data_IF_291257461931
#
_entry.id   IF_291257461931
#
_cell.length_a   1.000
_cell.length_b   1.000
_cell.length_c   1.000
_cell.angle_alpha   90.00
_cell.angle_beta   90.00
_cell.angle_gamma   90.00
#
_symmetry.space_group_name_H-M   'P 1'
#
loop_
_entity.id
_entity.type
_entity.pdbx_description
1 polymer ?
#
# COMPACT_ATOMS: atom_id res chain seq x y z
N UNK A 1 9.24 107.79 -117.81
CA UNK A 1 8.58 106.59 -117.60
C UNK A 1 9.16 105.88 -115.76
N UNK A 2 8.11 105.23 -115.08
CA UNK A 2 8.01 104.58 -114.24
C UNK A 2 9.51 103.97 -114.65
N UNK A 3 9.80 103.52 -113.35
CA UNK A 3 9.25 102.60 -112.34
C UNK A 3 9.16 102.73 -110.54
N UNK A 4 7.52 102.16 -110.42
CA UNK A 4 7.65 101.50 -108.75
C UNK A 4 9.29 101.25 -107.61
N UNK A 5 9.21 102.47 -106.62
CA UNK A 5 9.70 102.56 -105.72
C UNK A 5 8.92 101.76 -104.48
N UNK A 6 7.75 101.79 -104.80
CA UNK A 6 7.16 101.77 -103.40
C UNK A 6 6.27 100.65 -102.87
N UNK A 7 6.27 99.33 -103.75
CA UNK A 7 6.03 98.14 -104.41
C UNK A 7 7.01 97.17 -103.29
N UNK A 8 7.79 97.59 -102.68
CA UNK A 8 9.18 97.00 -102.51
C UNK A 8 9.40 97.26 -100.51
N UNK A 9 9.11 98.08 -100.56
CA UNK A 9 8.51 98.53 -99.08
C UNK A 9 7.32 98.07 -97.88
N UNK A 10 6.63 98.01 -99.06
CA UNK A 10 5.58 97.16 -98.71
C UNK A 10 5.54 95.36 -98.77
N UNK A 11 5.99 94.71 -99.77
CA UNK A 11 6.45 93.62 -100.15
C UNK A 11 7.23 93.24 -98.54
N UNK A 12 8.19 93.39 -98.31
CA UNK A 12 8.94 93.88 -96.95
C UNK A 12 8.37 93.71 -96.01
N UNK A 13 7.18 94.18 -95.37
CA UNK A 13 6.71 94.59 -94.26
C UNK A 13 5.54 93.79 -94.69
N UNK A 14 4.92 93.67 -95.74
CA UNK A 14 3.94 92.32 -95.81
C UNK A 14 4.64 90.96 -95.40
N UNK A 15 6.05 90.35 -96.34
CA UNK A 15 7.27 89.53 -95.60
C UNK A 15 7.79 88.99 -93.75
N UNK A 16 7.61 90.32 -93.57
CA UNK A 16 7.95 90.49 -92.22
C UNK A 16 6.79 90.35 -90.72
N UNK A 17 5.57 90.64 -91.50
CA UNK A 17 4.71 90.70 -91.02
C UNK A 17 3.96 89.05 -91.08
N UNK A 18 4.20 88.37 -92.19
CA UNK A 18 3.76 87.21 -92.40
C UNK A 18 4.73 85.77 -91.59
N UNK A 19 6.13 86.64 -91.71
CA UNK A 19 7.09 86.24 -90.88
C UNK A 19 6.83 85.85 -89.41
N UNK A 20 6.63 86.64 -88.62
CA UNK A 20 6.16 86.98 -87.20
C UNK A 20 4.80 86.36 -87.04
N UNK A 21 3.63 86.01 -87.73
CA UNK A 21 3.09 85.33 -87.67
C UNK A 21 2.76 83.66 -87.98
N UNK A 22 3.94 83.46 -88.28
CA UNK A 22 4.17 81.95 -88.77
C UNK A 22 5.10 81.78 -87.23
N UNK A 23 6.13 82.76 -86.62
CA UNK A 23 7.19 82.58 -85.67
C UNK A 23 5.69 82.63 -84.32
N UNK A 24 4.78 83.29 -84.23
CA UNK A 24 4.11 83.35 -83.53
C UNK A 24 3.39 81.98 -83.00
N UNK A 25 2.64 81.30 -84.53
CA UNK A 25 1.99 80.24 -84.09
C UNK A 25 2.65 78.99 -84.10
N UNK A 26 3.90 79.10 -84.45
CA UNK A 26 5.08 78.52 -84.15
C UNK A 26 5.19 78.64 -82.44
N UNK A 27 5.49 79.45 -81.86
CA UNK A 27 5.44 79.66 -80.37
C UNK A 27 4.27 79.47 -80.08
N UNK A 28 3.39 79.55 -79.96
CA UNK A 28 2.00 79.17 -79.50
C UNK A 28 2.04 77.73 -79.76
N UNK A 29 2.13 77.16 -80.43
CA UNK A 29 2.33 75.57 -81.41
C UNK A 29 3.10 74.53 -79.91
N UNK A 30 4.27 75.57 -79.95
CA UNK A 30 5.54 74.99 -78.76
C UNK A 30 5.18 75.27 -77.07
N UNK A 31 4.46 76.07 -77.30
CA UNK A 31 3.74 76.47 -75.67
C UNK A 31 2.96 75.69 -74.84
N UNK A 32 1.87 75.58 -76.10
CA UNK A 32 1.00 74.24 -76.08
C UNK A 32 1.52 72.84 -75.31
N UNK A 33 2.72 72.27 -76.81
CA UNK A 33 3.13 71.13 -76.58
C UNK A 33 3.98 70.92 -75.39
N UNK A 34 4.58 72.03 -75.20
CA UNK A 34 5.34 72.17 -73.30
C UNK A 34 4.19 71.99 -72.45
N UNK A 35 3.12 72.40 -72.15
CA UNK A 35 1.83 72.50 -70.97
C UNK A 35 1.69 71.18 -71.58
N UNK A 36 1.26 70.21 -72.59
CA UNK A 36 0.71 69.26 -72.52
C UNK A 36 1.57 68.12 -72.11
N UNK A 37 2.82 67.89 -72.83
CA UNK A 37 4.23 67.51 -72.07
C UNK A 37 4.40 67.49 -70.43
N UNK A 38 4.44 68.69 -69.69
CA UNK A 38 4.55 68.44 -68.44
C UNK A 38 3.26 68.19 -67.36
N UNK A 39 2.02 68.52 -68.15
CA UNK A 39 1.17 67.51 -67.63
C UNK A 39 1.44 66.41 -67.39
N UNK A 40 1.65 65.98 -68.35
CA UNK A 40 1.92 64.08 -68.98
C UNK A 40 3.07 63.52 -67.82
N UNK A 41 3.90 64.51 -67.76
CA UNK A 41 4.92 64.25 -66.89
C UNK A 41 4.39 64.15 -65.55
N UNK A 42 3.81 65.10 -64.60
CA UNK A 42 3.16 65.27 -63.70
C UNK A 42 2.24 64.08 -63.59
N UNK A 43 1.01 63.43 -64.41
CA UNK A 43 0.46 62.64 -64.41
C UNK A 43 1.44 61.30 -64.15
N UNK A 44 2.51 60.92 -65.10
CA UNK A 44 3.65 60.07 -64.42
C UNK A 44 4.20 60.19 -63.12
N UNK A 45 4.09 61.13 -62.85
CA UNK A 45 5.01 61.13 -61.19
C UNK A 45 3.99 60.54 -60.26
N UNK A 46 2.30 61.24 -60.34
CA UNK A 46 1.46 60.82 -59.89
C UNK A 46 1.39 59.12 -59.67
N UNK A 47 1.18 58.51 -60.61
CA UNK A 47 1.06 57.14 -61.02
C UNK A 47 2.12 56.51 -60.79
N UNK A 48 3.86 56.92 -61.15
CA UNK A 48 4.93 55.97 -60.21
C UNK A 48 4.89 56.25 -58.55
N UNK A 49 4.36 57.76 -58.30
CA UNK A 49 4.56 57.30 -56.22
C UNK A 49 3.06 56.72 -55.84
N UNK A 50 2.27 56.22 -56.43
CA UNK A 50 0.86 55.26 -56.34
C UNK A 50 1.43 53.92 -56.67
N UNK A 51 2.33 53.96 -57.62
CA UNK A 51 2.57 52.38 -57.57
C UNK A 51 3.71 52.10 -56.74
N UNK A 52 4.79 53.24 -56.47
CA UNK A 52 5.37 52.87 -54.92
C UNK A 52 4.91 52.81 -53.80
N UNK A 53 4.27 52.99 -53.70
CA UNK A 53 2.72 53.26 -52.76
C UNK A 53 2.51 51.72 -52.36
N UNK A 54 1.61 51.21 -53.51
CA UNK A 54 1.32 49.93 -53.35
C UNK A 54 2.72 49.01 -53.39
N UNK A 55 3.43 49.17 -53.99
CA UNK A 55 4.21 48.15 -53.75
C UNK A 55 5.46 47.68 -52.12
N UNK A 56 5.20 49.32 -51.43
CA UNK A 56 5.32 49.01 -49.89
C UNK A 56 4.32 48.37 -49.41
N UNK A 57 3.12 48.67 -49.61
CA UNK A 57 1.72 47.77 -49.00
C UNK A 57 1.57 46.40 -49.21
N UNK A 58 2.36 45.67 -50.07
CA UNK A 58 2.23 44.78 -50.84
C UNK A 58 3.78 44.16 -49.92
N UNK A 59 4.40 44.86 -50.22
CA UNK A 59 5.51 44.09 -49.23
C UNK A 59 5.08 43.99 -47.54
N UNK A 60 4.98 45.03 -46.84
CA UNK A 60 4.44 44.80 -45.43
C UNK A 60 2.97 44.07 -45.32
N UNK A 61 2.39 43.88 -46.46
CA UNK A 61 1.32 42.69 -46.31
C UNK A 61 2.22 41.39 -46.46
N UNK A 62 2.83 41.02 -47.36
CA UNK A 62 3.84 40.34 -46.95
C UNK A 62 4.51 40.01 -46.18
N UNK A 63 5.26 40.63 -45.26
CA UNK A 63 6.04 40.56 -43.79
C UNK A 63 4.36 39.64 -43.08
N UNK A 64 3.27 40.83 -42.74
CA UNK A 64 2.32 40.54 -42.32
C UNK A 64 2.00 38.74 -42.45
N UNK A 65 2.03 38.38 -43.50
CA UNK A 65 1.29 36.89 -43.84
C UNK A 65 2.38 35.82 -43.24
N UNK A 66 3.68 36.23 -43.39
CA UNK A 66 4.81 35.22 -42.78
C UNK A 66 4.67 35.39 -41.18
N UNK A 67 4.59 36.21 -40.73
CA UNK A 67 4.56 36.24 -39.06
C UNK A 67 3.15 35.74 -38.73
N UNK A 68 1.76 36.08 -39.35
CA UNK A 68 0.41 34.89 -39.16
C UNK A 68 0.83 33.48 -39.44
N UNK A 69 1.51 33.37 -40.65
CA UNK A 69 1.57 31.49 -40.86
C UNK A 69 2.93 31.39 -39.34
N UNK A 70 3.68 31.73 -38.84
CA UNK A 70 4.55 31.67 -37.71
C UNK A 70 3.73 31.02 -36.53
N UNK A 71 2.65 32.02 -36.53
CA UNK A 71 2.40 32.16 -35.22
C UNK A 71 0.61 30.70 -35.34
N UNK A 72 0.35 30.44 -36.53
CA UNK A 72 -0.59 29.61 -36.54
C UNK A 72 0.15 28.26 -36.78
N UNK A 73 1.57 28.56 -37.02
CA UNK A 73 2.36 27.12 -36.93
C UNK A 73 2.44 26.54 -35.16
N UNK A 74 2.77 27.78 -34.83
CA UNK A 74 3.39 27.65 -33.59
C UNK A 74 1.96 26.97 -32.43
N UNK A 75 0.55 27.95 -32.91
CA UNK A 75 -0.72 27.68 -32.12
C UNK A 75 -0.83 26.25 -32.15
N UNK A 76 -0.61 26.01 -33.53
CA UNK A 76 -0.86 24.07 -34.59
C UNK A 76 -0.41 23.05 -33.78
N UNK A 77 1.54 23.51 -33.24
CA UNK A 77 2.34 22.61 -32.20
C UNK A 77 1.92 22.48 -30.92
N UNK A 78 1.19 24.04 -30.47
CA UNK A 78 0.71 23.89 -28.75
C UNK A 78 -0.47 22.89 -28.85
N UNK A 79 -1.59 23.18 -29.20
CA UNK A 79 -2.45 21.76 -29.73
C UNK A 79 -2.31 20.60 -29.86
N UNK A 80 -1.27 20.57 -30.65
CA UNK A 80 -0.74 18.68 -31.28
C UNK A 80 -0.10 18.49 -29.14
N UNK A 81 0.71 19.52 -28.99
CA UNK A 81 1.06 19.07 -27.65
C UNK A 81 0.13 18.57 -26.23
N UNK A 82 -1.14 19.60 -26.51
CA UNK A 82 -1.95 19.51 -25.31
C UNK A 82 -3.29 18.27 -25.76
N UNK A 83 -3.20 17.95 -27.25
CA UNK A 83 -3.97 16.55 -27.49
C UNK A 83 -3.53 15.39 -26.65
N UNK A 84 -1.84 15.52 -27.02
CA UNK A 84 -1.13 14.27 -26.30
C UNK A 84 -1.00 13.64 -24.73
N UNK A 85 -0.81 15.33 -24.38
CA UNK A 85 -1.24 15.08 -22.69
C UNK A 85 -1.96 14.89 -22.24
N UNK A 86 -3.47 15.11 -23.11
CA UNK A 86 -5.22 15.08 -23.02
C UNK A 86 -5.43 13.42 -22.93
N UNK A 87 -4.63 12.82 -24.17
CA UNK A 87 -5.08 11.33 -24.40
C UNK A 87 -4.21 10.60 -23.41
N UNK A 88 -3.05 10.86 -23.29
CA UNK A 88 -2.03 10.39 -21.74
C UNK A 88 -3.55 10.27 -20.63
N UNK A 89 -3.17 11.19 -20.16
CA UNK A 89 -4.35 11.64 -19.10
C UNK A 89 -5.41 10.60 -19.07
N UNK A 90 -6.38 10.56 -20.31
CA UNK A 90 -7.33 9.40 -20.15
C UNK A 90 -6.89 8.21 -20.25
N UNK A 91 -5.84 7.80 -20.55
CA UNK A 91 -5.12 6.75 -20.53
C UNK A 91 -4.99 6.29 -18.98
N UNK A 92 -4.47 7.48 -18.06
CA UNK A 92 -3.87 7.26 -17.03
C UNK A 92 -5.23 7.41 -15.98
N UNK A 93 -6.35 7.75 -16.47
CA UNK A 93 -7.35 7.54 -15.36
C UNK A 93 -7.94 6.29 -15.85
N UNK A 94 -8.21 6.03 -17.10
CA UNK A 94 -8.71 3.79 -17.58
C UNK A 94 -7.98 3.21 -17.14
N UNK A 95 -6.49 3.65 -16.83
CA UNK A 95 -6.09 2.03 -16.44
C UNK A 95 -5.82 2.17 -14.63
N UNK A 96 -6.26 3.55 -14.06
CA UNK A 96 -6.57 3.22 -12.50
C UNK A 96 -8.09 3.19 -12.46
N UNK A 97 -8.84 3.17 -13.29
CA UNK A 97 -10.24 2.92 -13.20
C UNK A 97 -10.36 1.19 -13.20
N UNK A 98 -9.49 0.81 -14.04
CA UNK A 98 -9.34 -0.29 -13.97
C UNK A 98 -8.78 -1.50 -12.80
N UNK A 99 -7.83 -0.75 -12.00
CA UNK A 99 -7.32 -1.33 -11.02
C UNK A 99 -8.24 -0.76 -9.74
N UNK A 100 -9.25 0.34 -9.34
CA UNK A 100 -10.15 0.00 -8.74
C UNK A 100 -11.21 -0.50 -8.65
N UNK A 101 -11.68 -0.87 -10.13
CA UNK A 101 -12.67 -2.35 -10.38
C UNK A 101 -12.28 -3.66 -9.45
N UNK A 102 -10.84 -3.94 -9.67
CA UNK A 102 -9.99 -5.36 -9.33
C UNK A 102 -10.06 -5.11 -7.82
N UNK A 103 -9.85 -4.08 -6.80
CA UNK A 103 -9.50 -3.87 -6.14
C UNK A 103 -11.32 -4.04 -5.22
N UNK A 104 -11.80 -3.52 -5.67
CA UNK A 104 -13.54 -3.73 -5.57
C UNK A 104 -14.25 -4.59 -5.41
N UNK A 105 -13.65 -5.69 -6.40
CA UNK A 105 -14.33 -6.87 -6.74
C UNK A 105 -13.41 -7.74 -5.44
N UNK A 106 -12.40 -7.87 -5.22
CA UNK A 106 -11.61 -8.01 -4.08
C UNK A 106 -12.14 -8.12 -2.56
N UNK A 107 -12.40 -6.72 -2.76
CA UNK A 107 -13.09 -6.39 -1.17
C UNK A 107 -14.56 -6.84 -0.65
N UNK A 108 -15.50 -6.99 -2.44
CA UNK A 108 -16.40 -7.65 -2.39
C UNK A 108 -16.67 -9.36 -1.51
N UNK A 109 -15.46 -9.87 -2.47
CA UNK A 109 -14.84 -11.28 -2.00
C UNK A 109 -14.57 -11.44 -0.56
N UNK A 110 -14.23 -10.13 0.27
CA UNK A 110 -13.75 -10.57 1.73
C UNK A 110 -15.44 -10.25 2.36
N UNK A 111 -16.34 -9.55 1.96
CA UNK A 111 -17.56 -9.13 2.71
C UNK A 111 -18.12 -10.45 2.77
N UNK A 112 -18.12 -10.91 1.86
CA UNK A 112 -18.84 -12.22 1.74
C UNK A 112 -18.08 -13.56 2.76
N UNK A 113 -17.01 -13.62 2.53
CA UNK A 113 -16.47 -14.27 3.45
C UNK A 113 -16.31 -13.81 4.98
N UNK A 114 -16.44 -12.89 5.42
CA UNK A 114 -16.64 -12.19 6.46
C UNK A 114 -18.16 -12.74 6.89
N UNK A 115 -19.19 -12.68 6.04
CA UNK A 115 -20.88 -12.55 6.49
C UNK A 115 -20.85 -14.51 6.33
N UNK A 116 -20.34 -14.94 5.60
CA UNK A 116 -20.18 -16.68 6.07
C UNK A 116 -19.84 -16.89 7.64
N UNK A 117 -18.60 -16.52 7.77
CA UNK A 117 -18.19 -16.56 8.88
C UNK A 117 -18.94 -16.24 10.17
N UNK A 118 -19.06 -15.14 10.07
CA UNK A 118 -20.41 -14.76 10.87
C UNK A 118 -21.64 -15.30 11.03
N UNK A 119 -21.88 -16.07 10.15
CA UNK A 119 -23.25 -17.46 9.81
C UNK A 119 -22.67 -18.28 10.68
N UNK A 120 -21.42 -19.26 10.71
CA UNK A 120 -21.00 -19.95 11.21
C UNK A 120 -20.64 -19.86 12.20
N UNK A 121 -20.18 -18.83 12.89
CA UNK A 121 -19.90 -18.10 14.71
C UNK A 121 -21.51 -18.28 15.64
N UNK A 122 -22.21 -17.35 14.71
CA UNK A 122 -23.50 -17.06 15.12
C UNK A 122 -24.45 -18.78 15.55
N UNK A 123 -24.41 -19.64 14.29
CA UNK A 123 -24.56 -20.93 14.62
C UNK A 123 -23.62 -21.85 15.67
N UNK A 124 -22.52 -21.72 15.97
CA UNK A 124 -21.65 -22.12 16.87
C UNK A 124 -22.13 -21.74 18.29
N UNK A 125 -22.35 -20.04 18.44
CA UNK A 125 -23.23 -20.00 19.10
C UNK A 125 -24.44 -20.19 19.87
N UNK A 126 -25.69 -20.69 18.95
CA UNK A 126 -26.93 -21.02 19.32
C UNK A 126 -26.42 -22.60 19.79
N UNK A 127 -25.39 -22.74 19.47
CA UNK A 127 -25.15 -24.88 19.91
C UNK A 127 -24.48 -24.74 21.00
N UNK A 128 -23.79 -23.62 21.67
CA UNK A 128 -22.92 -23.35 23.10
C UNK A 128 -24.18 -23.38 23.93
N UNK A 129 -25.25 -21.79 23.67
CA UNK A 129 -26.18 -21.99 24.34
C UNK A 129 -27.00 -23.47 24.45
N UNK A 130 -27.47 -24.00 23.53
CA UNK A 130 -28.29 -25.09 23.95
C UNK A 130 -27.43 -26.03 25.05
N UNK A 131 -26.30 -26.04 24.41
CA UNK A 131 -25.64 -27.19 25.69
C UNK A 131 -25.19 -26.56 26.99
N UNK A 132 -25.01 -24.95 27.10
CA UNK A 132 -25.39 -24.52 28.45
C UNK A 132 -26.54 -24.43 28.75
N UNK A 133 -28.11 -24.27 28.78
CA UNK A 133 -28.82 -24.69 28.94
C UNK A 133 -29.37 -26.34 29.68
N UNK A 134 -28.82 -27.16 28.73
CA UNK A 134 -28.76 -28.93 28.88
C UNK A 134 -27.87 -29.16 30.64
N UNK A 135 -26.96 -28.36 30.49
CA UNK A 135 -26.04 -28.17 31.35
C UNK A 135 -26.28 -27.78 32.86
N UNK A 136 -27.16 -26.14 32.59
CA UNK A 136 -27.84 -26.07 33.97
C UNK A 136 -29.00 -26.90 34.31
N UNK A 137 -29.89 -27.56 33.50
CA UNK A 137 -30.79 -28.76 33.85
C UNK A 137 -30.02 -30.10 34.46
N UNK A 138 -29.66 -30.34 33.82
CA UNK A 138 -28.32 -31.83 34.79
C UNK A 138 -27.87 -31.22 36.12
N UNK A 139 -27.10 -30.04 35.95
CA UNK A 139 -26.80 -29.35 37.11
C UNK A 139 -27.79 -29.34 38.75
N UNK A 140 -29.04 -29.03 37.92
CA UNK A 140 -30.21 -28.77 38.78
C UNK A 140 -30.84 -30.58 39.29
N UNK A 141 -30.80 -31.36 38.07
CA UNK A 141 -30.85 -32.77 38.56
C UNK A 141 -29.96 -33.73 39.65
N UNK A 142 -28.80 -33.06 38.89
CA UNK A 142 -27.73 -33.41 40.10
C UNK A 142 -28.07 -33.09 41.44
N UNK A 143 -28.51 -31.55 41.45
CA UNK A 143 -28.61 -30.99 42.90
C UNK A 143 -29.79 -31.77 44.30
N UNK A 144 -31.09 -32.09 43.29
CA UNK A 144 -32.00 -32.68 43.09
C UNK A 144 -31.76 -34.11 43.92
N UNK A 145 -30.84 -35.14 43.29
CA UNK A 145 -30.77 -36.22 43.52
C UNK A 145 -29.33 -36.31 44.90
N UNK A 146 -29.01 -35.35 45.20
CA UNK A 146 -27.75 -34.86 46.12
C UNK A 146 -29.03 -35.05 47.51
N UNK A 147 -29.93 -34.25 47.16
CA UNK A 147 -31.12 -33.91 48.55
C UNK A 147 -31.49 -35.00 48.41
N UNK A 148 -32.04 -35.80 47.99
CA UNK A 148 -32.72 -36.69 48.03
C UNK A 148 -31.95 -37.75 48.57
N UNK A 149 -30.95 -38.27 48.46
CA UNK A 149 -29.83 -38.96 49.12
C UNK A 149 -29.49 -38.81 50.24
N UNK A 150 -29.24 -37.22 50.52
CA UNK A 150 -29.21 -36.98 52.25
C UNK A 150 -30.49 -37.14 52.78
N UNK A 151 -31.87 -36.86 52.65
CA UNK A 151 -32.96 -37.63 52.96
C UNK A 151 -32.91 -39.19 53.14
N UNK A 152 -32.18 -39.57 52.45
CA UNK A 152 -32.53 -41.62 52.46
C UNK A 152 -31.22 -41.32 53.61
N UNK A 153 -30.52 -40.72 53.92
CA UNK A 153 -29.47 -41.25 54.76
C UNK A 153 -29.87 -41.10 56.21
N UNK A 154 -30.26 -39.82 56.25
CA UNK A 154 -31.18 -39.40 57.37
C UNK A 154 -32.50 -40.50 58.36
N UNK A 155 -32.80 -41.54 57.06
CA UNK A 155 -34.04 -42.67 57.26
C UNK A 155 -32.86 -43.89 57.76
N UNK A 156 -31.81 -43.78 57.18
CA UNK A 156 -30.85 -45.38 57.68
C UNK A 156 -30.74 -45.42 58.75
N UNK A 157 -30.50 -44.60 60.08
CA UNK A 157 -30.33 -44.78 62.04
C UNK A 157 -32.18 -45.52 62.21
N UNK A 158 -33.34 -44.85 61.68
CA UNK A 158 -34.36 -45.50 62.15
C UNK A 158 -34.91 -46.62 61.22
N UNK A 159 -34.59 -46.76 60.57
CA UNK A 159 -34.47 -48.42 60.26
C UNK A 159 -33.47 -49.59 60.61
N UNK A 160 -32.09 -48.98 60.84
CA UNK A 160 -31.45 -49.47 61.91
C UNK A 160 -31.88 -50.07 63.05
N UNK A 161 -32.90 -49.21 63.55
CA UNK A 161 -33.31 -49.25 65.39
C UNK A 161 -34.32 -50.22 65.33
N UNK A 162 -34.91 -50.23 63.68
CA UNK A 162 -36.31 -51.06 63.77
C UNK A 162 -35.91 -52.58 63.38
N UNK A 163 -34.59 -52.49 62.77
CA UNK A 163 -33.83 -54.16 62.24
C UNK A 163 -33.48 -55.08 63.68
N UNK A 164 -32.83 -53.94 64.89
CA UNK A 164 -32.59 -54.12 66.05
C UNK A 164 -33.14 -54.63 66.87
N UNK A 165 -34.57 -54.29 66.88
CA UNK A 165 -36.09 -54.40 67.66
C UNK A 165 -36.29 -55.45 67.04
N UNK A 166 -36.39 -55.39 65.63
CA UNK A 166 -36.91 -57.13 65.14
C UNK A 166 -35.83 -58.48 65.55
N UNK A 167 -34.44 -58.12 65.54
CA UNK A 167 -33.49 -59.20 65.96
C UNK A 167 -33.81 -59.29 67.29
N UNK A 168 -34.06 -58.47 68.19
CA UNK A 168 -34.30 -58.57 69.65
C UNK A 168 -35.39 -59.71 69.85
N UNK A 169 -36.54 -59.06 69.22
CA UNK A 169 -37.86 -59.77 69.50
C UNK A 169 -37.27 -60.99 68.44
N UNK A 170 -36.90 -61.45 67.55
CA UNK A 170 -36.75 -62.72 67.53
C UNK A 170 -35.57 -64.13 68.36
N UNK A 171 -34.94 -62.97 68.69
CA UNK A 171 -33.84 -63.49 69.82
C UNK A 171 -34.63 -64.26 71.57
N UNK A 172 -36.01 -62.72 71.11
CA UNK A 172 -36.22 -62.99 72.58
C UNK A 172 -37.58 -64.54 72.45
N UNK A 173 -38.10 -64.60 70.59
CA UNK A 173 -39.06 -65.68 70.67
C UNK A 173 -38.44 -66.84 70.18
N UNK A 174 -37.15 -66.93 69.81
CA UNK A 174 -36.10 -68.25 69.83
C UNK A 174 -36.01 -68.61 71.36
N UNK A 175 -36.03 -67.88 71.91
CA UNK A 175 -35.60 -67.96 73.52
C UNK A 175 -36.43 -68.38 74.60
N UNK A 176 -37.77 -67.75 73.85
CA UNK A 176 -39.04 -68.64 74.36
C UNK A 176 -39.86 -69.82 73.77
N UNK A 177 -38.92 -70.30 72.19
CA UNK A 177 -39.27 -71.71 72.04
C UNK A 177 -38.42 -72.38 71.94
N UNK A 178 -37.32 -71.88 72.81
CA UNK A 178 -36.40 -73.05 73.22
C UNK A 178 -36.52 -73.20 74.80
N UNK A 179 -37.17 -72.50 75.56
CA UNK A 179 -37.70 -72.44 76.44
C UNK A 179 -38.88 -73.76 76.82
N UNK A 180 -40.28 -73.53 75.81
CA UNK A 180 -41.16 -74.18 75.44
C UNK A 180 -40.68 -75.87 74.96
N UNK A 181 -39.54 -75.61 74.34
CA UNK A 181 -38.79 -77.02 74.27
C UNK A 181 -38.60 -77.49 75.21
N UNK A 182 -37.54 -76.78 76.09
CA UNK A 182 -37.12 -77.33 77.30
C UNK A 182 -38.50 -77.76 78.14
N UNK A 183 -39.25 -77.32 78.21
CA UNK A 183 -40.31 -77.10 79.22
C UNK A 183 -41.15 -78.50 78.83
N UNK A 184 -41.19 -78.78 77.38
CA UNK A 184 -41.66 -79.45 76.75
C UNK A 184 -40.94 -81.15 76.87
N UNK A 185 -39.11 -81.08 77.14
CA UNK A 185 -38.91 -82.05 77.80
C UNK A 185 -38.38 -82.34 79.46
N UNK A 186 -39.03 -81.72 80.38
CA UNK A 186 -39.60 -81.33 81.28
C UNK A 186 -40.84 -81.89 82.21
N UNK A 187 -41.96 -81.89 80.74
CA UNK A 187 -43.06 -82.53 80.77
C UNK A 187 -43.07 -83.67 80.91
N UNK A 188 -41.97 -84.64 80.97
CA UNK A 188 -41.38 -85.49 82.00
C UNK A 188 -41.25 -85.08 83.39
N UNK A 189 -42.02 -86.20 83.87
CA UNK A 189 -41.47 -86.04 85.43
C UNK A 189 -40.39 -86.69 85.45
N UNK A 190 -39.71 -85.78 85.63
CA UNK A 190 -37.75 -86.25 86.40
C UNK A 190 -37.81 -85.85 87.98
N UNK A 191 -37.50 -86.86 88.58
CA UNK A 191 -36.82 -86.34 90.34
C UNK A 191 -35.57 -86.21 90.21
N UNK A 192 -36.24 -84.85 90.73
CA UNK A 192 -35.06 -83.41 91.36
C UNK A 192 -33.88 -84.79 91.81
N UNK A 193 -32.04 -84.44 90.74
CA UNK A 193 -31.11 -84.69 91.86
C UNK A 193 -30.70 -83.33 92.08
N UNK A 194 -30.27 -83.36 93.07
CA UNK A 194 -29.42 -81.86 93.66
C UNK A 194 -27.77 -82.07 93.00
N UNK A 195 -27.56 -80.85 92.15
CA UNK A 195 -26.52 -80.57 92.05
C UNK A 195 -25.69 -79.86 92.89
N UNK A 196 -24.52 -80.90 93.33
CA UNK A 196 -23.73 -79.84 94.39
C UNK A 196 -22.56 -79.12 93.46
N UNK A 197 -22.99 -78.27 92.96
CA UNK A 197 -22.39 -76.54 93.09
C UNK A 197 -22.63 -75.58 94.21
N UNK A 198 -21.90 -75.00 95.09
CA UNK A 198 -22.02 -73.73 95.72
C UNK A 198 -22.82 -72.58 94.86
N UNK A 199 -24.01 -72.19 95.50
CA UNK A 199 -24.60 -71.19 94.75
C UNK A 199 -23.32 -69.84 95.75
N UNK A 200 -22.56 -69.15 94.56
CA UNK A 200 -22.00 -68.39 94.94
C UNK A 200 -22.61 -67.56 95.94
N UNK A 201 -22.23 -66.72 97.58
CA UNK A 201 -23.05 -66.60 98.03
C UNK A 201 -22.90 -64.73 98.27
N UNK A 202 -24.60 -64.18 98.48
CA UNK A 202 -24.67 -63.09 98.34
C UNK A 202 -22.91 -61.96 98.40
N UNK A 203 -22.55 -62.65 99.34
CA UNK A 203 -21.37 -61.89 99.49
C UNK A 203 -20.34 -61.73 98.57
N UNK A 204 -20.19 -62.66 97.68
CA UNK A 204 -19.15 -63.36 96.56
C UNK A 204 -20.15 -62.41 95.12
N UNK A 205 -20.70 -62.52 94.92
CA UNK A 205 -21.82 -61.49 93.59
C UNK A 205 -22.18 -60.07 94.48
N UNK A 206 -21.71 -59.61 95.62
CA UNK A 206 -21.73 -58.18 95.83
C UNK A 206 -20.10 -57.83 95.94
N UNK A 207 -19.17 -58.83 96.06
CA UNK A 207 -17.53 -58.48 96.25
C UNK A 207 -17.35 -58.17 94.53
N UNK A 208 -17.82 -59.32 93.22
CA UNK A 208 -17.97 -58.60 92.00
C UNK A 208 -18.58 -57.61 91.43
N UNK A 209 -19.43 -57.10 92.04
CA UNK A 209 -19.99 -56.30 91.47
C UNK A 209 -18.92 -54.70 91.66
N UNK A 210 -18.87 -55.27 93.16
CA UNK A 210 -17.84 -53.94 93.41
C UNK A 210 -16.61 -53.64 92.48
N UNK A 211 -16.43 -55.06 92.32
CA UNK A 211 -14.92 -55.03 91.28
C UNK A 211 -15.15 -54.59 89.95
N UNK A 212 -16.67 -54.85 89.64
CA UNK A 212 -16.86 -54.34 88.01
C UNK A 212 -17.42 -52.77 88.33
N UNK A 213 -18.22 -52.06 89.39
CA UNK A 213 -17.87 -50.47 89.82
C UNK A 213 -16.47 -49.93 89.22
N UNK A 214 -15.14 -50.62 89.71
CA UNK A 214 -14.25 -50.15 90.20
C UNK A 214 -13.41 -50.17 88.64
N UNK A 215 -13.84 -50.62 88.08
CA UNK A 215 -13.38 -51.12 87.06
C UNK A 215 -14.20 -50.11 86.03
N UNK A 216 -15.32 -50.34 85.49
CA UNK A 216 -15.91 -48.81 85.20
C UNK A 216 -15.68 -47.39 85.21
N UNK A 217 -15.63 -47.34 86.19
CA UNK A 217 -14.81 -46.05 87.18
C UNK A 217 -13.70 -45.60 86.64
N UNK A 218 -12.93 -47.07 86.34
CA UNK A 218 -11.52 -46.63 86.20
C UNK A 218 -11.50 -46.36 83.99
N UNK A 219 -12.73 -46.93 83.70
CA UNK A 219 -12.62 -46.79 82.44
C UNK A 219 -13.17 -45.44 82.11
N UNK A 220 -14.54 -45.15 82.65
CA UNK A 220 -14.78 -43.94 82.42
C UNK A 220 -13.47 -42.49 82.59
N UNK A 221 -13.30 -42.91 83.41
CA UNK A 221 -11.86 -41.92 83.59
C UNK A 221 -10.73 -41.78 82.66
N UNK A 222 -10.64 -43.12 81.54
CA UNK A 222 -9.16 -43.41 80.95
C UNK A 222 -10.24 -42.29 79.71
N UNK A 223 -11.56 -42.60 79.55
CA UNK A 223 -12.18 -42.02 77.88
C UNK A 223 -12.29 -40.55 78.53
N UNK A 224 -12.90 -39.52 79.51
CA UNK A 224 -12.38 -38.60 80.12
C UNK A 224 -10.63 -38.13 79.89
N UNK A 225 -9.70 -39.02 79.50
CA UNK A 225 -8.44 -38.26 79.28
C UNK A 225 -8.50 -38.48 77.92
N UNK A 226 -8.67 -39.35 77.40
CA UNK A 226 -8.63 -39.13 75.63
C UNK A 226 -9.38 -37.81 75.13
N UNK A 227 -10.81 -37.80 75.49
CA UNK A 227 -11.15 -36.60 75.09
C UNK A 227 -11.02 -35.24 75.26
N UNK A 228 -10.38 -35.21 76.51
CA UNK A 228 -9.29 -33.76 76.75
C UNK A 228 -8.32 -33.94 75.49
N UNK A 229 -7.69 -34.89 75.54
CA UNK A 229 -6.52 -35.28 74.56
C UNK A 229 -7.01 -34.83 73.27
N UNK A 230 -7.81 -35.36 72.63
CA UNK A 230 -8.40 -34.75 71.46
C UNK A 230 -8.88 -33.38 71.29
N UNK A 231 -9.71 -32.87 72.44
CA UNK A 231 -9.86 -31.11 72.40
C UNK A 231 -8.38 -31.00 72.18
N UNK A 232 -8.08 -31.13 73.07
CA UNK A 232 -6.10 -30.50 72.96
C UNK A 232 -5.75 -30.39 71.32
N UNK A 233 -5.74 -31.93 71.24
CA UNK A 233 -4.89 -31.65 69.48
C UNK A 233 -5.43 -31.16 68.37
N UNK A 234 -7.07 -31.15 68.59
CA UNK A 234 -7.92 -30.63 67.39
C UNK A 234 -7.53 -28.74 68.01
N UNK A 235 -7.69 -28.54 68.78
CA UNK A 235 -7.17 -27.19 69.03
C UNK A 235 -6.01 -26.84 69.00
N UNK A 236 -5.13 -27.47 68.71
CA UNK A 236 -3.65 -27.13 68.14
C UNK A 236 -3.67 -27.59 66.57
N UNK A 237 -4.24 -28.34 66.24
CA UNK A 237 -4.45 -28.35 64.48
C UNK A 237 -5.25 -27.68 63.77
N UNK A 238 -6.53 -27.59 64.51
CA UNK A 238 -7.42 -26.43 63.59
C UNK A 238 -6.76 -24.94 62.66
N UNK A 239 -5.88 -24.02 63.92
CA UNK A 239 -5.01 -22.87 63.43
C UNK A 239 -4.01 -23.64 62.36
N UNK A 240 -3.64 -24.30 62.41
CA UNK A 240 -2.22 -24.92 61.21
C UNK A 240 -3.35 -25.43 60.19
N UNK A 241 -4.11 -26.26 60.36
CA UNK A 241 -4.79 -26.33 58.67
C UNK A 241 -5.58 -25.16 57.94
N UNK A 242 -5.82 -24.00 59.03
CA UNK A 242 -6.24 -22.60 57.91
C UNK A 242 -5.53 -21.93 57.67
N UNK A 243 -4.51 -21.90 58.21
CA UNK A 243 -2.99 -21.57 58.10
C UNK A 243 -2.59 -22.44 56.57
N UNK A 244 -2.44 -23.24 56.79
CA UNK A 244 -1.36 -24.27 55.76
C UNK A 244 -3.12 -24.24 54.34
N UNK A 245 -4.60 -23.86 54.42
CA UNK A 245 -5.16 -23.88 53.33
C UNK A 245 -4.91 -22.39 52.97
N UNK A 246 -4.86 -21.10 53.93
CA UNK A 246 -4.60 -19.66 53.19
C UNK A 246 -3.13 -20.03 52.54
N UNK A 247 -2.28 -20.19 52.85
CA UNK A 247 -1.24 -20.44 52.39
C UNK A 247 -0.94 -21.01 51.29
N UNK A 248 -2.00 -22.15 50.91
CA UNK A 248 -2.07 -23.04 49.58
C UNK A 248 -3.11 -22.05 48.64
N UNK A 249 -4.31 -20.77 49.37
CA UNK A 249 -5.15 -19.95 48.59
C UNK A 249 -4.06 -19.12 48.02
N UNK A 250 -3.06 -18.34 48.53
CA UNK A 250 -1.97 -17.45 48.43
C UNK A 250 -0.93 -17.72 47.35
N UNK A 251 -0.64 -18.85 47.56
CA UNK A 251 0.43 -19.98 46.10
C UNK A 251 -0.51 -19.93 45.23
N UNK A 252 -1.84 -20.42 45.08
CA UNK A 252 -2.35 -20.32 44.03
C UNK A 252 -2.25 -19.20 43.12
N UNK A 253 -3.35 -18.01 43.74
CA UNK A 253 -3.37 -16.51 43.71
C UNK A 253 -1.56 -16.04 42.69
N UNK A 254 -0.51 -16.62 43.72
CA UNK A 254 0.78 -16.15 43.04
C UNK A 254 1.07 -16.73 41.95
N UNK A 255 0.43 -18.00 41.95
CA UNK A 255 0.95 -18.44 40.71
C UNK A 255 0.61 -18.65 39.87
N UNK A 256 -1.27 -17.82 39.51
CA UNK A 256 -1.52 -17.71 38.38
C UNK A 256 -0.91 -16.01 37.95
N UNK A 257 -1.12 -15.23 38.95
CA UNK A 257 -0.61 -14.11 38.46
C UNK A 257 1.04 -14.42 37.82
N UNK A 258 2.09 -15.53 38.54
CA UNK A 258 3.09 -15.42 37.48
C UNK A 258 2.74 -15.93 36.24
N UNK A 259 2.06 -16.57 35.96
CA UNK A 259 1.48 -17.34 34.54
C UNK A 259 0.92 -16.18 33.96
N UNK A 260 0.51 -15.20 34.19
CA UNK A 260 -0.17 -14.27 33.40
C UNK A 260 1.02 -12.60 32.82
N UNK A 261 1.66 -12.51 34.17
CA UNK A 261 3.09 -11.89 33.36
C UNK A 261 3.80 -13.09 32.61
N UNK A 262 4.33 -14.03 32.50
CA UNK A 262 4.88 -14.45 31.61
C UNK A 262 4.18 -14.68 30.00
N UNK A 263 2.91 -14.69 30.34
CA UNK A 263 2.02 -14.87 28.98
C UNK A 263 2.20 -13.69 28.24
N UNK A 264 2.08 -12.58 29.16
CA UNK A 264 2.12 -10.80 28.61
C UNK A 264 3.50 -10.94 28.11
N UNK A 265 4.71 -11.41 28.55
CA UNK A 265 6.19 -11.26 28.56
C UNK A 265 6.29 -11.83 26.85
N UNK A 266 5.68 -12.80 27.12
CA UNK A 266 5.98 -13.98 25.67
C UNK A 266 5.15 -12.97 24.44
N UNK A 267 3.94 -12.44 24.47
CA UNK A 267 3.54 -11.56 23.67
C UNK A 267 3.98 -10.06 23.41
N UNK A 268 4.28 -9.44 24.25
CA UNK A 268 5.29 -8.41 23.94
C UNK A 268 6.06 -8.64 23.49
N UNK A 269 7.09 -9.77 23.30
CA UNK A 269 8.22 -10.83 22.92
C UNK A 269 8.08 -10.59 21.42
N UNK A 270 6.60 -11.29 21.10
CA UNK A 270 5.85 -11.18 19.88
C UNK A 270 5.98 -10.32 19.13
N UNK A 271 5.45 -9.13 19.73
CA UNK A 271 5.18 -7.77 19.25
C UNK A 271 6.95 -7.49 19.00
N UNK A 272 7.40 -7.37 19.71
CA UNK A 272 9.23 -7.01 19.68
C UNK A 272 9.73 -7.49 18.32
N UNK A 273 9.67 -8.44 18.12
CA UNK A 273 10.09 -9.58 17.14
C UNK A 273 9.66 -8.88 15.64
N UNK A 274 8.14 -9.08 15.67
CA UNK A 274 7.35 -8.31 14.55
C UNK A 274 7.97 -6.80 14.43
N UNK A 275 8.12 -5.97 15.07
CA UNK A 275 8.76 -4.59 15.11
C UNK A 275 9.96 -4.14 14.39
N UNK A 276 10.64 -5.18 15.03
CA UNK A 276 12.14 -5.37 14.97
C UNK A 276 12.54 -6.26 13.12
N UNK A 277 11.53 -7.03 12.98
CA UNK A 277 11.54 -7.40 11.67
C UNK A 277 11.14 -6.00 10.60
N UNK A 278 10.68 -5.69 10.96
CA UNK A 278 9.79 -4.10 9.92
C UNK A 278 10.67 -2.85 9.91
N UNK A 279 11.43 -3.06 11.34
CA UNK A 279 12.67 -2.50 10.81
C UNK A 279 14.22 -2.62 10.02
N UNK A 280 14.21 -3.82 10.37
CA UNK A 280 15.08 -4.86 9.05
C UNK A 280 14.53 -4.17 8.20
N UNK A 281 13.74 -4.48 7.88
CA UNK A 281 13.03 -4.15 6.17
C UNK A 281 13.33 -2.85 5.65
N UNK A 282 12.88 -2.02 6.39
CA UNK A 282 12.75 -0.44 6.37
C UNK A 282 14.52 -0.17 5.88
N UNK A 283 15.16 -0.35 6.92
CA UNK A 283 16.57 -0.02 6.75
C UNK A 283 17.35 -0.90 5.78
N UNK A 284 16.89 -2.21 5.46
CA UNK A 284 17.68 -2.83 3.76
C UNK A 284 16.97 -1.76 2.83
N UNK A 285 15.50 -1.41 2.75
CA UNK A 285 14.99 -0.22 1.52
C UNK A 285 15.71 1.32 1.80
N UNK A 286 16.20 2.14 2.97
CA UNK A 286 17.21 2.62 2.49
C UNK A 286 18.26 3.14 2.20
N UNK A 287 18.87 1.48 2.51
CA UNK A 287 20.06 1.33 2.33
C UNK A 287 20.16 1.12 0.64
N UNK A 288 19.27 0.60 -0.12
CA UNK A 288 18.68 0.21 -1.52
C UNK A 288 18.72 1.82 -2.39
N UNK A 289 18.25 2.24 -1.50
CA UNK A 289 17.71 3.66 -2.05
C UNK A 289 18.93 4.66 -2.00
N UNK A 290 19.73 4.70 -0.94
CA UNK A 290 20.93 4.91 -0.70
C UNK A 290 22.20 4.97 -1.94
N UNK A 291 21.95 3.82 -2.44
CA UNK A 291 22.79 3.10 -3.63
C UNK A 291 22.36 3.59 -4.63
N UNK A 292 21.23 3.50 -4.65
CA UNK A 292 20.20 4.30 -5.80
C UNK A 292 20.65 5.35 -6.40
N UNK A 293 20.61 5.90 -4.86
CA UNK A 293 21.18 8.02 -5.17
C UNK A 293 22.12 7.64 -5.30
N UNK A 294 23.72 7.69 -5.18
CA UNK A 294 25.07 6.97 -5.76
C UNK A 294 25.24 6.73 -6.59
N UNK A 295 24.48 5.90 -7.31
CA UNK A 295 25.01 5.33 -8.81
C UNK A 295 24.26 6.63 -9.72
N UNK A 296 22.89 7.06 -9.20
CA UNK A 296 22.36 8.30 -10.37
C UNK A 296 23.70 9.56 -9.78
N UNK A 297 23.62 9.66 -9.20
CA UNK A 297 24.98 10.93 -8.84
C UNK A 297 26.20 10.43 -9.40
N UNK A 298 26.69 9.07 -9.64
CA UNK A 298 27.74 9.34 -10.31
C UNK A 298 27.58 8.96 -11.91
N UNK A 299 26.44 8.69 -12.17
CA UNK A 299 25.71 8.89 -14.04
C UNK A 299 25.35 10.17 -14.17
N UNK A 300 24.87 10.89 -13.11
CA UNK A 300 25.63 12.61 -13.50
C UNK A 300 26.42 13.10 -13.91
N UNK A 301 27.60 12.39 -12.34
CA UNK A 301 29.08 13.21 -12.52
C UNK A 301 29.71 12.67 -13.69
N UNK A 302 29.50 11.50 -14.39
CA UNK A 302 30.00 10.73 -15.79
C UNK A 302 29.46 11.58 -17.17
N UNK A 303 28.29 11.90 -16.97
CA UNK A 303 27.59 12.69 -18.13
C UNK A 303 28.58 14.20 -17.93
N UNK A 304 28.37 14.67 -16.71
CA UNK A 304 28.73 15.84 -17.00
C UNK A 304 30.46 15.76 -17.03
N UNK A 305 31.11 14.91 -17.21
CA UNK A 305 32.54 14.94 -17.71
C UNK A 305 32.68 14.75 -19.00
N UNK A 306 32.20 14.04 -19.36
CA UNK A 306 31.57 13.67 -20.55
C UNK A 306 31.41 14.57 -21.89
N UNK A 307 30.27 15.13 -21.32
CA UNK A 307 30.43 16.67 -21.63
C UNK A 307 31.20 17.23 -21.94
N UNK A 308 31.60 17.90 -20.48
CA UNK A 308 33.30 18.79 -20.25
C UNK A 308 33.97 18.19 -21.31
N UNK A 309 34.76 16.84 -21.09
CA UNK A 309 35.86 16.79 -22.28
C UNK A 309 35.12 16.68 -23.51
N UNK A 310 34.01 16.73 -24.12
CA UNK A 310 33.58 17.06 -25.62
C UNK A 310 33.60 18.36 -25.61
N UNK A 311 33.05 19.35 -24.76
CA UNK A 311 33.29 20.85 -25.22
C UNK A 311 34.76 21.22 -25.10
N UNK A 312 35.73 20.70 -24.25
CA UNK A 312 36.93 20.71 -24.24
C UNK A 312 37.57 20.50 -25.82
N UNK A 313 37.10 18.97 -26.29
CA UNK A 313 37.85 18.71 -27.31
C UNK A 313 37.19 19.72 -28.83
N UNK A 314 35.99 19.91 -29.19
CA UNK A 314 35.39 20.77 -29.80
C UNK A 314 36.32 22.54 -29.48
N UNK A 315 36.85 22.46 -28.74
CA UNK A 315 37.54 24.01 -28.50
C UNK A 315 39.06 23.56 -28.89
N UNK A 316 39.74 22.57 -28.63
CA UNK A 316 40.57 22.61 -29.52
C UNK A 316 40.77 22.30 -30.31
N UNK A 317 39.55 21.54 -31.09
CA UNK A 317 39.77 21.48 -32.43
C UNK A 317 39.06 23.01 -32.99
N UNK A 318 38.56 23.66 -32.90
CA UNK A 318 38.07 25.05 -33.34
C UNK A 318 39.35 26.04 -33.00
N UNK A 319 40.66 25.63 -32.47
CA UNK A 319 41.78 26.37 -33.02
C UNK A 319 42.19 25.75 -33.95
N UNK A 320 42.58 26.74 -34.75
CA UNK A 320 43.82 26.55 -35.71
C UNK A 320 45.30 26.78 -35.61
N UNK A 321 46.17 26.40 -36.28
CA UNK A 321 47.34 26.33 -35.62
C UNK A 321 48.34 27.84 -35.62
N UNK A 322 47.48 28.85 -36.18
CA UNK A 322 47.93 30.04 -35.80
C UNK A 322 47.03 30.64 -34.57
N UNK A 323 46.73 29.81 -33.91
CA UNK A 323 46.05 30.40 -32.41
C UNK A 323 44.15 30.96 -32.91
N UNK A 324 43.81 31.21 -34.00
CA UNK A 324 42.85 31.59 -34.23
C UNK A 324 41.23 30.84 -34.30
N UNK A 325 40.66 31.14 -33.65
CA UNK A 325 39.19 29.92 -33.11
C UNK A 325 38.39 30.17 -34.52
N UNK A 326 37.66 29.14 -35.14
CA UNK A 326 36.73 29.17 -35.65
C UNK A 326 35.45 28.99 -35.81
N UNK A 327 34.37 29.24 -36.51
CA UNK A 327 33.02 29.66 -36.14
C UNK A 327 32.25 28.27 -36.64
N UNK A 328 32.67 27.69 -37.86
CA UNK A 328 32.36 27.08 -38.85
C UNK A 328 32.26 25.56 -38.60
N UNK A 329 30.66 24.85 -38.85
CA UNK A 329 30.74 23.62 -38.38
C UNK A 329 31.45 22.83 -39.26
N UNK A 330 32.16 21.63 -38.15
CA UNK A 330 33.01 19.82 -38.89
C UNK A 330 32.27 19.85 -39.99
N UNK A 331 32.78 19.49 -40.80
CA UNK A 331 32.80 18.37 -42.13
C UNK A 331 32.72 17.09 -41.63
N UNK A 332 31.68 16.28 -42.06
CA UNK A 332 32.46 14.52 -41.26
C UNK A 332 33.08 14.05 -42.04
N UNK A 333 34.34 13.27 -41.42
CA UNK A 333 35.83 12.86 -41.59
C UNK A 333 35.56 11.73 -42.08
N UNK A 334 34.36 11.10 -42.15
CA UNK A 334 33.91 9.79 -42.93
C UNK A 334 32.77 10.34 -42.82
N UNK A 335 31.74 9.71 -44.15
CA UNK A 335 30.50 9.40 -44.50
C UNK A 335 30.25 7.88 -44.36
N UNK A 336 30.72 6.84 -44.24
CA UNK A 336 30.42 5.77 -44.14
C UNK A 336 31.36 5.55 -42.46
N UNK A 337 30.72 5.09 -41.00
CA UNK A 337 31.54 4.91 -40.06
C UNK A 337 31.96 3.58 -40.35
N UNK A 338 33.33 3.49 -39.86
CA UNK A 338 34.37 2.16 -40.07
C UNK A 338 33.50 1.71 -38.14
N UNK A 339 32.99 1.51 -37.78
CA UNK A 339 32.77 0.55 -36.73
C UNK A 339 31.12 0.75 -35.76
N UNK A 340 30.15 0.60 -36.42
CA UNK A 340 28.88 0.65 -36.29
C UNK A 340 28.27 -0.21 -36.81
N UNK A 341 27.96 -1.74 -36.03
CA UNK A 341 26.76 -2.68 -36.12
C UNK A 341 26.64 -2.67 -37.76
N UNK A 342 26.03 -1.87 -38.03
CA UNK A 342 25.19 -1.36 -39.57
C UNK A 342 26.56 0.03 -40.74
N UNK A 343 26.66 -0.36 -41.44
CA UNK A 343 27.50 0.70 -42.38
C UNK A 343 26.66 1.39 -42.62
N UNK A 344 25.79 1.87 -42.16
CA UNK A 344 24.59 3.25 -42.53
C UNK A 344 25.35 4.56 -42.94
N UNK A 345 25.23 5.25 -44.54
CA UNK A 345 26.22 6.16 -44.76
C UNK A 345 25.75 7.54 -44.11
N UNK A 346 26.52 8.26 -43.61
CA UNK A 346 25.35 9.76 -42.85
C UNK A 346 25.54 10.60 -43.86
N UNK A 347 24.05 11.07 -44.21
CA UNK A 347 23.81 11.62 -45.25
C UNK A 347 24.50 13.35 -45.00
N UNK A 348 24.85 13.69 -46.50
CA UNK A 348 25.40 14.85 -46.57
C UNK A 348 25.39 16.72 -45.92
N UNK A 349 24.16 16.73 -45.72
CA UNK A 349 23.48 17.19 -44.82
C UNK A 349 23.33 18.86 -45.91
N UNK A 350 24.06 19.75 -45.00
CA UNK A 350 23.91 21.47 -45.98
C UNK A 350 25.18 21.52 -46.75
N UNK A 351 25.75 20.39 -46.68
CA UNK A 351 27.70 19.86 -47.77
C UNK A 351 27.81 19.39 -48.19
N UNK A 352 26.62 18.98 -49.03
CA UNK A 352 26.58 18.38 -50.03
C UNK A 352 27.89 18.07 -50.73
N UNK A 353 28.66 16.99 -51.75
CA UNK A 353 29.19 17.14 -52.76
C UNK A 353 28.91 18.13 -53.56
N UNK A 354 30.00 18.39 -54.29
CA UNK A 354 29.34 19.74 -55.86
C UNK A 354 28.93 18.32 -57.01
N UNK A 355 27.78 18.35 -57.78
CA UNK A 355 27.73 17.90 -58.50
C UNK A 355 28.17 18.92 -59.80
N UNK A 356 29.08 18.63 -60.68
CA UNK A 356 29.24 18.81 -61.58
C UNK A 356 27.96 18.77 -62.78
N UNK A 357 27.48 20.10 -63.09
CA UNK A 357 26.33 20.18 -63.90
C UNK A 357 27.02 19.83 -65.35
N UNK A 358 25.91 18.67 -65.89
CA UNK A 358 26.22 17.93 -67.36
C UNK A 358 26.85 18.85 -68.57
N UNK A 359 28.11 18.44 -68.75
CA UNK A 359 28.62 19.26 -69.90
C UNK A 359 27.53 19.84 -71.02
N UNK A 360 27.71 21.35 -71.23
CA UNK A 360 26.49 21.72 -71.88
C UNK A 360 27.41 22.04 -73.19
N UNK A 361 26.44 21.86 -74.66
CA UNK A 361 27.00 21.28 -75.83
C UNK A 361 28.14 22.52 -77.11
N UNK A 362 28.94 23.19 -75.37
CA UNK A 362 30.09 23.92 -75.67
C UNK A 362 30.99 23.52 -75.49
N UNK A 363 30.91 22.44 -75.15
CA UNK A 363 32.56 21.55 -74.87
C UNK A 363 33.21 21.13 -76.04
N UNK A 364 33.22 21.50 -76.99
CA UNK A 364 33.92 20.93 -78.82
C UNK A 364 35.54 21.58 -78.84
N UNK A 365 35.54 22.48 -77.93
CA UNK A 365 37.06 23.09 -77.84
C UNK A 365 37.89 22.60 -76.54
N UNK A 366 37.35 22.08 -75.98
CA UNK A 366 38.49 21.82 -74.54
C UNK A 366 38.95 20.92 -75.45
N UNK A 367 40.54 20.55 -75.59
CA UNK A 367 41.31 19.54 -75.51
C UNK A 367 41.73 19.16 -74.06
N UNK A 368 41.80 17.87 -73.74
CA UNK A 368 42.32 17.60 -72.56
C UNK A 368 43.99 17.31 -72.25
N UNK A 369 44.56 17.97 -71.66
CA UNK A 369 46.26 17.80 -71.23
C UNK A 369 46.69 16.30 -70.91
N UNK A 370 47.45 15.77 -71.65
CA UNK A 370 48.18 15.01 -71.76
C UNK A 370 49.04 15.10 -70.11
N UNK A 371 48.93 13.47 -69.68
CA UNK A 371 49.48 13.74 -68.22
C UNK A 371 50.98 13.78 -68.31
N UNK A 372 51.99 14.51 -67.61
CA UNK A 372 53.25 13.59 -68.11
C UNK A 372 53.68 13.02 -66.53
N UNK A 373 54.36 11.76 -66.70
CA UNK A 373 54.88 11.14 -66.25
C UNK A 373 55.29 11.26 -64.74
N UNK A 374 54.91 11.11 -63.93
CA UNK A 374 55.61 12.01 -62.24
C UNK A 374 56.82 11.04 -61.95
N UNK A 375 57.53 11.82 -62.03
CA UNK A 375 59.19 11.27 -61.33
C UNK A 375 58.75 11.38 -59.92
N UNK A 376 58.99 9.95 -59.19
CA UNK A 376 58.56 9.85 -58.07
C UNK A 376 59.14 10.84 -56.88
#
# INVERSE_FOLDING_TARGET
MKPCKNDCLCFDQFFLFCLFRLVTKARMKISHSCKVRDKLRNDISKVAWKLQQFKQEFDDNKLELVKLTQSINLQEKALLELRKSHESAIQLRNSLGIELLEHDEVLLGYYEKVNVQEADINKGNMAIETVETERMDLELQIKEEKRLVELRLKEVPLRKQLEEEITMLQIQVGGSHTRDKTLQGLNRTVDYKELKGKDPSTAELVKKIEQLEVRLAERERQFLEKELLVDQVSRLITPLRVRTDNCREDGLTLAKKLNEIRANILNISHKLMATSALLAMRQALVLSLQQEIKDKELQVHNTHELSRCTLSQEDEWRELPNGVHTMAPRRPNAYIPQGSDLPVPKPYGAVAPFKPTPSGANMRHIRKPVPKPAEI
#
